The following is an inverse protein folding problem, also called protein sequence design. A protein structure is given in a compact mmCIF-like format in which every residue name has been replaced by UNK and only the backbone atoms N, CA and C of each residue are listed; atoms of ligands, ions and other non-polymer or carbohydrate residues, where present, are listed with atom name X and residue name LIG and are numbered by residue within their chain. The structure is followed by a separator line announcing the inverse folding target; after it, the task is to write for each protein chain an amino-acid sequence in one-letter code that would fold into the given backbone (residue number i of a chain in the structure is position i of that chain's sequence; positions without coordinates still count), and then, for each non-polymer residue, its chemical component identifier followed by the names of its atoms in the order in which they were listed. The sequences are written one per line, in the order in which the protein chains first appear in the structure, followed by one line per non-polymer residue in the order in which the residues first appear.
data_IF_363323530701
#
_entry.id   IF_363323530701
#
_cell.length_a   1.000
_cell.length_b   1.000
_cell.length_c   1.000
_cell.angle_alpha   90.00
_cell.angle_beta   90.00
_cell.angle_gamma   90.00
#
_symmetry.space_group_name_H-M   'P 1'
#
loop_
_entity.id
_entity.type
_entity.pdbx_description
1 polymer ?
#
# COMPACT_ATOMS: atom_id res chain seq x y z
N UNK A 1 29.56 -6.79 20.00
CA UNK A 1 29.65 -5.32 19.57
C UNK A 1 29.01 -5.56 18.53
N UNK A 2 27.18 -5.53 19.16
CA UNK A 2 26.18 -5.25 17.89
C UNK A 2 26.15 -3.70 17.64
N UNK A 3 26.35 -3.71 16.36
CA UNK A 3 25.81 -2.52 15.93
C UNK A 3 24.41 -2.12 15.83
N UNK A 4 24.48 -0.86 16.78
CA UNK A 4 23.14 -0.42 16.82
C UNK A 4 22.34 0.20 15.32
N UNK A 5 21.84 -0.91 14.36
CA UNK A 5 21.65 -0.85 13.21
C UNK A 5 20.51 0.73 13.40
N UNK A 6 20.38 1.72 12.60
CA UNK A 6 19.37 2.23 12.57
C UNK A 6 17.80 1.64 12.40
N UNK A 7 16.90 2.05 13.18
CA UNK A 7 15.81 1.14 13.04
C UNK A 7 14.87 2.10 11.81
N UNK A 8 14.57 0.58 11.24
CA UNK A 8 13.26 1.22 9.77
C UNK A 8 12.45 2.16 10.68
N UNK A 9 11.69 3.01 10.35
CA UNK A 9 10.69 3.65 10.99
C UNK A 9 9.35 3.41 10.58
N UNK A 10 8.40 2.24 10.84
CA UNK A 10 7.14 1.97 10.34
C UNK A 10 5.95 2.57 10.76
N UNK A 11 5.49 3.71 9.62
CA UNK A 11 3.69 4.55 10.09
C UNK A 11 3.06 3.61 9.48
N UNK A 12 1.98 2.72 10.29
CA UNK A 12 0.81 2.55 9.56
C UNK A 12 -0.59 3.28 9.96
N UNK A 13 -0.95 3.75 8.51
CA UNK A 13 -1.90 4.76 8.61
C UNK A 13 -2.76 4.50 9.01
N UNK A 14 -3.75 4.84 9.99
CA UNK A 14 -5.06 5.04 10.46
C UNK A 14 -6.34 5.37 9.46
N UNK A 15 -7.00 4.38 10.01
CA UNK A 15 -8.32 4.80 8.91
C UNK A 15 -9.17 6.20 9.05
N UNK A 16 -9.76 6.69 8.39
CA UNK A 16 -9.95 6.25 7.21
C UNK A 16 -8.71 6.10 5.92
N UNK A 17 -8.28 5.32 5.39
CA UNK A 17 -6.72 5.38 4.27
C UNK A 17 -7.38 6.38 3.05
N UNK A 18 -6.39 7.33 3.21
CA UNK A 18 -6.00 8.65 2.24
C UNK A 18 -6.07 7.91 0.47
N UNK A 19 -6.83 8.21 -0.14
CA UNK A 19 -6.85 8.20 -1.32
C UNK A 19 -5.74 8.76 -2.54
N UNK A 20 -4.74 7.61 -2.86
CA UNK A 20 -4.06 8.36 -4.04
C UNK A 20 -3.88 7.79 -5.53
N UNK A 21 -3.74 8.21 -6.56
CA UNK A 21 -3.05 7.55 -7.56
C UNK A 21 -1.90 7.42 -8.21
N UNK A 22 -1.50 6.05 -8.34
CA UNK A 22 -0.19 5.56 -8.39
C UNK A 22 0.18 5.28 -9.74
N UNK A 23 1.13 5.74 -10.50
CA UNK A 23 2.22 5.73 -11.95
C UNK A 23 2.34 4.78 -11.55
N UNK A 24 2.24 3.80 -12.63
CA UNK A 24 2.83 2.00 -12.86
C UNK A 24 4.21 2.76 -13.93
N UNK A 25 5.46 1.78 -13.85
CA UNK A 25 6.28 1.82 -14.74
C UNK A 25 5.98 1.60 -16.02
N UNK A 26 6.91 1.92 -17.05
CA UNK A 26 6.55 1.65 -18.65
C UNK A 26 5.49 1.92 -19.11
N UNK A 27 4.72 3.03 -18.38
CA UNK A 27 3.35 3.67 -19.34
C UNK A 27 2.72 2.72 -19.22
N UNK A 28 2.37 1.98 -17.83
CA UNK A 28 1.46 1.12 -17.39
C UNK A 28 -0.26 1.51 -17.30
N UNK A 29 0.24 3.52 -17.08
CA UNK A 29 -0.43 4.15 -16.67
C UNK A 29 -1.19 4.45 -15.20
N UNK A 30 -2.10 4.99 -14.63
CA UNK A 30 -2.40 5.22 -13.45
C UNK A 30 -3.22 4.41 -12.71
N UNK A 31 -3.12 3.71 -11.73
CA UNK A 31 -4.32 3.18 -10.48
C UNK A 31 -4.43 3.76 -9.20
N UNK A 32 -5.75 4.02 -8.93
CA UNK A 32 -6.67 4.88 -8.15
C UNK A 32 -6.00 3.52 -6.56
N UNK A 33 -5.65 4.10 -5.36
CA UNK A 33 -5.25 3.27 -4.06
C UNK A 33 -5.51 3.72 -3.09
N UNK A 34 -5.31 3.19 -2.03
CA UNK A 34 -5.07 4.09 -0.98
C UNK A 34 -3.57 3.66 -0.07
N UNK A 35 -3.05 4.77 0.96
CA UNK A 35 -2.01 4.44 1.69
C UNK A 35 -2.35 3.63 3.01
N UNK A 36 -1.83 2.45 3.23
CA UNK A 36 -1.84 1.58 4.02
C UNK A 36 -0.43 2.27 5.08
N UNK A 37 0.34 2.12 4.77
CA UNK A 37 1.65 2.19 5.57
C UNK A 37 2.86 2.95 4.62
N UNK A 38 3.59 3.82 5.76
CA UNK A 38 4.96 4.45 5.08
C UNK A 38 5.94 4.24 5.79
N UNK A 39 6.73 3.43 5.34
CA UNK A 39 8.16 3.10 5.47
C UNK A 39 9.10 4.24 5.18
N UNK A 40 9.99 4.36 6.34
CA UNK A 40 10.99 5.33 6.33
C UNK A 40 11.88 4.40 6.45
N UNK A 41 13.38 3.79 5.78
CA UNK A 41 14.66 3.39 5.98
C UNK A 41 15.64 4.29 6.58
N UNK A 42 17.07 3.93 6.88
CA UNK A 42 17.33 4.47 7.88
C UNK A 42 18.47 5.51 7.02
N UNK A 43 18.65 5.07 5.81
CA UNK A 43 19.17 5.67 4.63
C UNK A 43 18.43 7.24 4.27
N UNK A 44 17.22 7.23 4.94
CA UNK A 44 16.26 8.40 4.33
C UNK A 44 15.36 7.72 2.93
N UNK A 45 15.71 6.18 2.64
CA UNK A 45 14.79 5.74 1.55
C UNK A 45 13.46 5.96 2.06
N UNK A 46 12.28 6.26 1.27
CA UNK A 46 10.81 6.09 1.54
C UNK A 46 10.00 5.31 0.82
N UNK A 47 9.63 4.40 1.35
CA UNK A 47 7.98 3.22 0.42
C UNK A 47 7.14 3.44 0.77
N UNK A 48 5.77 3.33 0.12
CA UNK A 48 4.73 3.62 0.35
C UNK A 48 3.81 2.31 0.30
N UNK A 49 3.05 1.73 0.80
CA UNK A 49 2.39 0.26 0.62
C UNK A 49 1.09 1.15 0.48
N UNK A 50 0.43 0.73 -1.25
CA UNK A 50 -0.69 1.57 -1.49
C UNK A 50 -1.43 -0.34 -1.85
N UNK A 51 -2.77 -0.07 -1.06
CA UNK A 51 -4.16 -1.12 -1.63
C UNK A 51 -4.65 -0.38 -2.45
N UNK A 52 -4.25 -1.66 -3.84
CA UNK A 52 -5.34 -1.46 -5.08
C UNK A 52 -6.07 -2.52 -5.10
N UNK A 53 -7.50 -2.11 -5.70
CA UNK A 53 -8.40 -3.11 -6.00
C UNK A 53 -8.05 -4.23 -7.44
N UNK A 54 -8.26 -5.25 -6.89
CA UNK A 54 -8.27 -6.14 -8.08
C UNK A 54 -9.25 -6.94 -8.25
N UNK A 55 -9.19 -7.73 -9.38
CA UNK A 55 -10.02 -9.02 -9.64
C UNK A 55 -9.17 -10.02 -9.82
N UNK A 56 -9.90 -11.26 -9.42
CA UNK A 56 -9.05 -12.49 -9.17
C UNK A 56 -9.98 -13.40 -9.36
N UNK A 57 -9.80 -14.11 -9.92
CA UNK A 57 -10.62 -15.39 -10.74
C UNK A 57 -10.40 -16.31 -9.75
N UNK A 58 -11.72 -17.05 -9.01
CA UNK A 58 -11.70 -18.20 -7.87
C UNK A 58 -12.34 -19.19 -9.06
N UNK A 59 -11.38 -20.56 -8.34
CA UNK A 59 -12.48 -21.78 -8.87
C UNK A 59 -12.47 -22.60 -7.57
N UNK A 60 -13.52 -23.55 -7.77
CA UNK A 60 -13.57 -24.52 -6.83
C UNK A 60 -14.37 -25.95 -7.42
N UNK A 61 -13.46 -26.72 -6.70
CA UNK A 61 -14.16 -28.31 -7.05
C UNK A 61 -14.17 -28.89 -5.82
N UNK A 62 -15.34 -29.03 -5.98
CA UNK A 62 -15.80 -30.14 -4.30
C UNK A 62 -15.61 -31.58 -4.71
N UNK A 63 -15.66 -32.31 -5.50
CA UNK A 63 -14.79 -33.51 -5.71
C UNK A 63 -14.38 -33.97 -7.00
N UNK A 64 -13.90 -34.69 -7.26
CA UNK A 64 -12.74 -34.90 -8.49
C UNK A 64 -13.50 -35.63 -8.94
N UNK A 65 -13.43 -34.89 -10.40
CA UNK A 65 -14.51 -35.64 -11.39
C UNK A 65 -15.47 -34.94 -11.45
N UNK A 66 -15.89 -33.54 -11.00
CA UNK A 66 -17.13 -32.96 -10.75
C UNK A 66 -16.44 -31.28 -11.83
N UNK A 67 -17.43 -30.85 -12.32
CA UNK A 67 -17.13 -29.45 -13.35
C UNK A 67 -16.92 -28.60 -11.98
N UNK A 68 -15.60 -28.08 -12.20
CA UNK A 68 -15.50 -26.52 -11.38
C UNK A 68 -16.21 -25.43 -11.42
N UNK A 69 -16.95 -25.07 -10.44
CA UNK A 69 -17.41 -23.81 -10.09
C UNK A 69 -16.59 -22.47 -10.20
N UNK A 70 -16.47 -21.62 -11.33
CA UNK A 70 -15.62 -20.46 -11.01
C UNK A 70 -16.37 -19.09 -11.47
N UNK A 71 -15.62 -17.95 -10.65
CA UNK A 71 -16.37 -16.95 -10.78
C UNK A 71 -15.02 -15.39 -10.61
N UNK A 72 -14.90 -14.25 -10.87
CA UNK A 72 -14.50 -13.62 -10.59
C UNK A 72 -15.21 -12.56 -9.65
N UNK A 73 -13.86 -12.97 -8.22
CA UNK A 73 -14.15 -11.74 -7.14
C UNK A 73 -13.57 -10.55 -6.76
N UNK A 74 -13.80 -9.54 -5.70
CA UNK A 74 -12.87 -8.47 -5.83
C UNK A 74 -12.04 -8.76 -4.67
N UNK A 75 -11.32 -8.31 -4.72
CA UNK A 75 -9.53 -8.52 -3.87
C UNK A 75 -8.77 -6.83 -3.98
N UNK A 76 -7.71 -7.21 -3.26
CA UNK A 76 -7.03 -6.40 -2.63
C UNK A 76 -5.86 -6.30 -2.93
N UNK A 77 -4.81 -5.95 -3.28
CA UNK A 77 -3.32 -5.99 -3.51
C UNK A 77 -2.65 -5.22 -2.83
N UNK A 78 -1.56 -5.45 -2.39
CA UNK A 78 -0.31 -4.30 -1.45
C UNK A 78 0.54 -4.63 -2.57
N UNK A 79 0.77 -3.00 -2.76
CA UNK A 79 2.07 -3.03 -3.48
C UNK A 79 2.75 -2.09 -2.79
N UNK A 80 4.36 -1.98 -2.88
CA UNK A 80 5.38 -0.88 -2.55
C UNK A 80 5.76 -0.28 -3.77
N UNK A 81 5.41 0.98 -3.54
CA UNK A 81 5.92 1.95 -4.85
C UNK A 81 6.57 3.13 -4.03
N UNK A 82 7.65 3.81 -4.69
CA UNK A 82 8.14 4.93 -4.31
C UNK A 82 7.40 5.58 -4.05
N UNK A 83 7.78 7.18 -3.65
CA UNK A 83 7.23 8.00 -2.84
C UNK A 83 6.67 9.17 -4.46
N UNK A 84 7.76 8.96 -5.40
CA UNK A 84 7.60 9.75 -6.68
C UNK A 84 6.37 9.10 -7.64
N UNK A 85 6.42 8.03 -7.18
CA UNK A 85 5.23 7.36 -7.83
C UNK A 85 3.81 7.31 -7.94
N UNK A 86 3.57 8.58 -6.05
CA UNK A 86 2.34 7.81 -5.51
C UNK A 86 1.71 9.92 -5.72
N UNK A 87 0.57 10.23 -6.06
CA UNK A 87 0.07 11.66 -6.24
C UNK A 87 -1.16 11.37 -5.15
N UNK A 88 -1.53 12.19 -4.33
CA UNK A 88 -2.40 12.32 -3.98
C UNK A 88 -2.82 14.09 -3.56
N UNK A 89 -4.56 14.17 -3.75
CA UNK A 89 -4.92 15.45 -3.40
C UNK A 89 -4.36 16.41 -1.96
N UNK A 90 -3.88 17.69 -2.08
CA UNK A 90 -3.58 18.35 -1.49
C UNK A 90 -4.31 18.20 -0.07
N UNK A 91 -5.32 18.01 0.10
CA UNK A 91 -5.97 17.60 1.55
C UNK A 91 -5.76 16.30 2.31
N UNK A 92 -5.41 14.94 1.10
CA UNK A 92 -5.10 13.82 1.71
C UNK A 92 -3.20 14.12 2.06
N UNK A 93 -2.90 14.83 1.51
CA UNK A 93 -1.02 15.21 1.76
C UNK A 93 -1.14 15.84 2.94
N UNK A 94 -1.89 17.00 3.25
CA UNK A 94 -1.73 17.77 4.35
C UNK A 94 -2.46 16.81 5.95
N UNK A 95 -3.41 15.97 5.45
CA UNK A 95 -3.73 14.82 6.55
C UNK A 95 -3.11 13.51 6.87
N UNK A 96 -2.34 12.98 6.06
CA UNK A 96 -1.06 11.90 6.26
C UNK A 96 0.08 12.90 6.92
N UNK A 97 0.31 13.55 6.53
CA UNK A 97 1.50 15.09 7.33
C UNK A 97 1.15 14.61 8.43
N UNK A 98 0.14 15.05 9.20
CA UNK A 98 -0.59 15.18 10.13
C UNK A 98 -0.41 14.00 11.48
N UNK A 99 -0.93 13.21 10.66
CA UNK A 99 -1.10 11.67 11.55
C UNK A 99 0.67 11.46 11.47
N UNK A 100 1.50 11.37 10.44
CA UNK A 100 2.93 10.63 10.60
C UNK A 100 3.71 11.85 11.84
N UNK A 101 3.29 13.26 11.51
CA UNK A 101 3.84 13.86 13.13
C UNK A 101 3.97 13.60 14.31
N UNK A 102 2.32 13.28 14.30
CA UNK A 102 1.78 12.82 15.27
C UNK A 102 2.32 11.74 15.78
N UNK A 103 2.71 10.45 15.37
CA UNK A 103 3.23 9.41 15.10
C UNK A 103 4.51 9.68 15.71
N UNK A 104 5.41 10.18 15.32
CA UNK A 104 6.79 10.58 15.69
C UNK A 104 7.22 11.37 16.92
N UNK A 105 6.07 12.20 17.49
CA UNK A 105 6.01 12.47 18.67
C UNK A 105 5.67 11.54 20.00
N UNK A 106 5.20 10.29 19.34
CA UNK A 106 5.01 9.38 20.82
C UNK A 106 6.16 7.62 20.51
N UNK A 107 7.11 8.72 19.81
CA UNK A 107 8.09 7.79 19.95
C UNK A 107 9.35 8.09 20.58
#
# INVERSE_FOLDING_TARGET
MIHDMPAVHLFSVPDPLPSVDVLLPDKGGRLRGKVATVEESPDGAVWIEVLVSSWVRWSTQLAVGEPSSEGIGPETVRMWVPPEAVFADEGEVQALKRLYQASLAHV
#
